data_IF_454105341959
#
_entry.id   IF_454105341959
#
_cell.length_a   1.000
_cell.length_b   1.000
_cell.length_c   1.000
_cell.angle_alpha   90.00
_cell.angle_beta   90.00
_cell.angle_gamma   90.00
#
_symmetry.space_group_name_H-M   'P 1'
#
loop_
_entity.id
_entity.type
_entity.pdbx_description
1 polymer ?
#
# COMPACT_ATOMS: atom_id res chain seq x y z
N UNK A 1 -13.08 12.13 6.89
CA UNK A 1 -12.96 11.72 5.24
C UNK A 1 -12.42 11.29 3.88
N UNK A 2 -12.46 12.03 3.07
CA UNK A 2 -12.00 12.57 1.99
C UNK A 2 -10.09 11.70 1.95
N UNK A 3 -9.29 12.76 3.15
CA UNK A 3 -7.91 12.38 3.18
C UNK A 3 -7.73 10.75 3.72
N UNK A 4 -8.28 10.39 4.65
CA UNK A 4 -8.04 8.88 5.42
C UNK A 4 -8.42 7.78 3.93
N UNK A 5 -9.48 8.05 2.89
CA UNK A 5 -9.98 7.52 2.26
C UNK A 5 -8.86 7.33 0.89
N UNK A 6 -8.41 8.46 0.67
CA UNK A 6 -7.60 8.89 -0.46
C UNK A 6 -6.16 7.97 -0.30
N UNK A 7 -5.38 8.11 1.44
CA UNK A 7 -4.59 7.45 1.71
C UNK A 7 -4.56 5.57 1.99
N UNK A 8 -5.79 5.50 2.18
CA UNK A 8 -6.10 4.20 2.01
C UNK A 8 -6.14 3.28 0.50
N UNK A 9 -6.53 3.98 -0.30
CA UNK A 9 -6.33 3.79 -1.67
C UNK A 9 -5.43 3.97 -2.46
N UNK A 10 -4.40 4.44 -2.02
CA UNK A 10 -3.39 4.68 -2.63
C UNK A 10 -1.97 3.77 -1.97
N UNK A 11 -2.39 3.34 -0.67
CA UNK A 11 -1.44 2.10 0.08
C UNK A 11 -1.94 0.80 -1.07
N UNK A 12 -2.95 0.89 -1.20
CA UNK A 12 -3.55 -0.58 -1.83
C UNK A 12 -3.27 -0.48 -3.39
N UNK A 13 -3.23 0.72 -4.33
CA UNK A 13 -3.04 0.53 -4.97
C UNK A 13 -1.17 0.52 -5.63
N UNK A 14 -0.69 0.84 -4.24
CA UNK A 14 1.30 0.48 -4.00
C UNK A 14 1.34 -0.78 -4.21
N UNK A 15 0.81 -1.22 -2.99
CA UNK A 15 0.33 -2.65 -2.81
C UNK A 15 0.07 -3.62 -3.92
N UNK A 16 -0.58 -3.53 -4.54
CA UNK A 16 -0.94 -4.17 -5.61
C UNK A 16 0.24 -4.28 -7.19
N UNK A 17 1.03 -2.57 -6.98
CA UNK A 17 1.93 -2.70 -8.34
C UNK A 17 3.54 -3.25 -7.69
N UNK A 18 3.70 -3.31 -6.25
CA UNK A 18 4.85 -4.25 -5.59
C UNK A 18 4.55 -5.48 -5.82
N UNK A 19 3.21 -6.57 -5.50
CA UNK A 19 3.04 -7.40 -6.04
C UNK A 19 3.05 -7.82 -7.97
N UNK A 20 2.62 -7.24 -8.28
CA UNK A 20 2.62 -6.72 -9.63
C UNK A 20 4.48 -7.23 -10.26
N UNK A 21 4.99 -5.77 -9.74
CA UNK A 21 6.34 -5.58 -9.88
C UNK A 21 7.33 -6.76 -9.85
N UNK A 22 6.68 -7.64 -8.37
CA UNK A 22 7.38 -8.78 -8.23
C UNK A 22 7.30 -9.90 -8.44
N UNK A 23 6.05 -10.11 -9.12
CA UNK A 23 5.73 -11.47 -9.65
C UNK A 23 5.65 -11.45 -11.15
N UNK A 24 5.09 -10.76 -11.96
CA UNK A 24 5.23 -10.87 -13.44
C UNK A 24 6.25 -9.75 -13.69
N UNK A 25 6.82 -9.16 -13.89
CA UNK A 25 7.68 -8.39 -14.25
C UNK A 25 9.24 -9.00 -14.67
N UNK A 26 9.83 -9.01 -13.60
CA UNK A 26 10.84 -10.10 -14.35
C UNK A 26 11.89 -10.38 -12.36
N UNK A 27 12.31 -11.39 -12.88
CA UNK A 27 12.64 -12.10 -11.35
C UNK A 27 13.77 -11.49 -10.48
N UNK A 28 14.47 -10.41 -11.34
CA UNK A 28 15.60 -9.41 -10.71
C UNK A 28 15.26 -8.32 -9.72
N UNK A 29 13.68 -7.93 -9.82
CA UNK A 29 13.29 -6.56 -9.04
C UNK A 29 12.42 -7.70 -7.99
N UNK A 30 12.35 -8.91 -7.41
CA UNK A 30 11.15 -9.12 -6.71
C UNK A 30 11.84 -8.28 -5.03
N UNK A 31 13.03 -7.77 -4.99
CA UNK A 31 13.31 -6.99 -3.63
C UNK A 31 12.22 -5.70 -3.70
N UNK A 32 12.66 -5.00 -4.95
CA UNK A 32 12.00 -3.28 -5.23
C UNK A 32 10.63 -3.71 -5.35
N UNK A 33 9.67 -5.20 -5.73
CA UNK A 33 8.20 -5.81 -5.36
C UNK A 33 8.16 -5.40 -4.30
N UNK A 34 8.90 -6.25 -3.30
CA UNK A 34 8.70 -6.71 -2.24
C UNK A 34 8.46 -5.53 -1.90
N UNK A 35 9.59 -4.82 -1.41
CA UNK A 35 9.73 -3.19 -0.40
C UNK A 35 8.50 -2.62 -0.65
N UNK A 36 8.15 -2.50 -2.14
CA UNK A 36 6.88 -2.09 -2.86
C UNK A 36 5.39 -2.37 -2.17
N UNK A 37 5.63 -3.57 -2.23
CA UNK A 37 4.54 -4.17 -1.64
C UNK A 37 4.55 -4.19 -0.16
N UNK A 38 5.52 -4.02 1.13
CA UNK A 38 5.40 -4.09 2.36
C UNK A 38 5.07 -2.79 2.73
N UNK A 39 5.95 -1.81 2.02
CA UNK A 39 5.72 -0.50 2.10
C UNK A 39 4.06 0.24 1.76
N UNK A 40 3.02 -0.56 0.70
CA UNK A 40 2.09 -0.26 0.27
C UNK A 40 0.81 -0.55 1.54
N UNK A 41 1.11 -1.55 2.02
CA UNK A 41 0.70 -2.86 2.86
C UNK A 41 0.33 -1.59 4.17
N UNK A 42 1.99 -1.59 4.68
CA UNK A 42 2.10 -0.49 5.89
C UNK A 42 1.54 0.75 5.66
N UNK A 43 1.48 1.42 4.68
CA UNK A 43 0.87 2.67 4.45
C UNK A 43 -0.97 2.51 4.79
N UNK A 44 -1.63 1.73 3.72
CA UNK A 44 -2.83 1.28 4.14
C UNK A 44 -2.90 0.53 5.51
N UNK A 45 -2.47 -0.08 5.94
CA UNK A 45 -2.90 -0.55 7.48
C UNK A 45 -2.50 0.77 8.26
N UNK A 46 -1.42 1.49 8.31
CA UNK A 46 -1.44 2.60 9.24
C UNK A 46 -2.51 3.60 9.26
N UNK A 47 -2.87 3.63 7.86
CA UNK A 47 -4.20 4.87 7.03
C UNK A 47 -5.63 4.39 8.03
N UNK A 48 -5.79 2.96 7.92
CA UNK A 48 -6.78 1.96 8.87
C UNK A 48 -6.63 2.59 10.46
N UNK A 49 -5.06 2.44 10.99
CA UNK A 49 -5.22 1.99 12.54
C UNK A 49 -4.83 3.65 12.83
N UNK A 50 -4.01 4.70 12.30
CA UNK A 50 -3.22 6.03 12.76
C UNK A 50 -4.30 6.88 12.89
N UNK A 51 -4.95 6.92 11.03
CA UNK A 51 -5.63 8.16 11.39
C UNK A 51 -6.82 7.99 11.94
N UNK A 52 -7.24 9.18 12.52
CA UNK A 52 -8.59 9.63 13.67
C UNK A 52 -9.66 9.00 12.79
N UNK A 53 -10.49 8.38 13.07
CA UNK A 53 -11.81 7.80 12.83
C UNK A 53 -12.88 8.29 13.12
N UNK A 54 -13.89 8.95 12.64
CA UNK A 54 -14.25 9.98 12.74
C UNK A 54 -15.29 9.78 14.01
N UNK A 55 -15.51 10.20 14.86
CA UNK A 55 -16.34 10.03 16.52
C UNK A 55 -17.66 10.58 15.70
N UNK A 56 -18.38 9.01 15.19
CA UNK A 56 -19.71 9.41 15.19
C UNK A 56 -20.62 8.97 16.66
#
# INVERSE_FOLDING_TARGET
>A
MKKTRILFFAGLLLLMLGIYLSSLLLTHWVIIGTLLGVSGGLLMGASSYFLPKPKE
#
